data_IF_733865447523
#
_entry.id   IF_733865447523
#
_cell.length_a   1.000
_cell.length_b   1.000
_cell.length_c   1.000
_cell.angle_alpha   90.00
_cell.angle_beta   90.00
_cell.angle_gamma   90.00
#
_symmetry.space_group_name_H-M   'P 1'
#
loop_
_entity.id
_entity.type
_entity.pdbx_description
1 polymer ?
#
# COMPACT_ATOMS: atom_id res chain seq x y z
N UNK A 1 -17.59 12.21 -13.84
CA UNK A 1 -17.65 10.87 -13.32
C UNK A 1 -16.06 10.80 -13.81
N UNK A 2 -16.05 9.77 -12.81
CA UNK A 2 -14.41 8.95 -13.03
C UNK A 2 -14.01 7.76 -14.33
N UNK A 3 -15.29 7.35 -14.83
CA UNK A 3 -15.10 6.35 -16.00
C UNK A 3 -14.62 8.26 -17.22
N UNK A 4 -15.49 8.75 -16.85
CA UNK A 4 -14.79 9.77 -18.26
C UNK A 4 -13.58 10.61 -18.41
N UNK A 5 -12.90 10.47 -17.34
CA UNK A 5 -11.60 11.17 -16.76
C UNK A 5 -10.77 10.30 -17.12
N UNK A 6 -10.83 8.76 -16.93
CA UNK A 6 -10.24 7.51 -17.30
C UNK A 6 -9.95 7.48 -18.86
N UNK A 7 -11.32 7.74 -19.57
CA UNK A 7 -11.10 7.03 -21.33
C UNK A 7 -10.30 8.55 -21.90
N UNK A 8 -10.14 9.95 -21.10
CA UNK A 8 -9.09 10.86 -21.28
C UNK A 8 -7.66 11.07 -21.37
N UNK A 9 -7.43 11.02 -19.78
CA UNK A 9 -6.33 11.02 -19.33
C UNK A 9 -6.22 10.40 -17.70
N UNK A 10 -5.61 9.92 -17.54
CA UNK A 10 -5.28 9.79 -15.94
C UNK A 10 -5.90 10.38 -14.97
N UNK A 11 -6.38 9.48 -13.95
CA UNK A 11 -6.97 10.51 -12.64
C UNK A 11 -6.06 10.82 -12.07
N UNK A 12 -5.67 12.16 -11.07
CA UNK A 12 -4.86 12.13 -10.07
C UNK A 12 -5.77 11.72 -9.01
N UNK A 13 -5.64 11.24 -8.01
CA UNK A 13 -5.70 11.18 -6.71
C UNK A 13 -5.23 11.79 -5.49
N UNK A 14 -5.45 12.59 -4.41
CA UNK A 14 -4.82 13.55 -3.18
C UNK A 14 -3.68 12.77 -2.85
N UNK A 15 -3.09 12.87 -1.35
CA UNK A 15 -2.43 12.41 -1.04
C UNK A 15 -2.32 11.89 0.26
N UNK A 16 -1.73 11.71 1.38
CA UNK A 16 -1.90 11.35 2.64
C UNK A 16 -2.85 12.42 3.51
N UNK A 17 -3.74 12.25 3.97
CA UNK A 17 -4.63 13.12 5.02
C UNK A 17 -3.47 12.88 6.34
N UNK A 18 -3.33 11.78 7.02
CA UNK A 18 -3.49 11.64 8.78
C UNK A 18 -2.06 11.67 8.54
N UNK A 19 -0.50 12.11 7.55
CA UNK A 19 0.38 12.30 7.81
C UNK A 19 0.67 13.71 7.49
N UNK A 20 -0.22 14.67 6.85
CA UNK A 20 -0.21 15.71 6.52
C UNK A 20 -0.67 17.03 7.29
N UNK A 21 -2.00 16.35 8.02
CA UNK A 21 -2.96 16.78 8.96
C UNK A 21 -2.34 17.11 10.62
N UNK A 22 -1.61 15.75 10.57
CA UNK A 22 -0.64 15.37 11.91
C UNK A 22 -1.56 15.64 12.96
N UNK A 23 -2.59 14.90 13.58
CA UNK A 23 -3.83 14.72 14.50
C UNK A 23 -2.74 14.60 16.22
N UNK A 24 -3.60 15.36 16.93
CA UNK A 24 -2.51 15.48 18.38
C UNK A 24 -2.08 14.39 19.08
N UNK A 25 -1.01 13.94 19.63
CA UNK A 25 -0.88 12.77 20.11
C UNK A 25 -2.13 11.76 20.92
N UNK A 26 -2.38 10.64 20.72
CA UNK A 26 -3.28 10.31 21.21
C UNK A 26 -4.91 10.22 20.33
N UNK A 27 -4.52 10.79 19.23
CA UNK A 27 -5.72 11.16 18.86
C UNK A 27 -5.99 10.29 17.39
N UNK A 28 -7.00 9.52 17.10
CA UNK A 28 -6.81 9.03 15.42
C UNK A 28 -7.36 10.16 14.89
N UNK A 29 -6.78 10.62 13.39
CA UNK A 29 -7.27 11.44 12.51
C UNK A 29 -8.87 11.66 12.03
N UNK A 30 -9.31 10.42 12.02
CA UNK A 30 -10.72 10.23 11.54
C UNK A 30 -11.70 11.05 13.06
N UNK A 31 -11.34 11.16 14.35
CA UNK A 31 -11.82 12.19 15.44
C UNK A 31 -11.89 13.44 14.75
N UNK A 32 -10.60 14.15 14.23
CA UNK A 32 -10.50 15.49 13.88
C UNK A 32 -11.55 15.74 12.66
N UNK A 33 -12.76 15.09 12.18
CA UNK A 33 -13.96 15.13 11.62
C UNK A 33 -14.99 16.34 12.14
N UNK A 34 -15.31 15.49 14.08
CA UNK A 34 -15.86 15.98 14.65
C UNK A 34 -15.14 17.44 15.92
N UNK A 35 -13.99 16.97 15.79
CA UNK A 35 -13.27 17.87 16.57
C UNK A 35 -12.76 19.40 16.32
N UNK A 36 -11.86 19.17 14.50
CA UNK A 36 -11.29 20.18 13.83
C UNK A 36 -11.37 20.53 11.98
N UNK A 37 -13.02 19.92 12.16
CA UNK A 37 -13.65 20.04 10.81
C UNK A 37 -13.22 21.22 9.69
N UNK A 38 -12.94 22.57 10.41
CA UNK A 38 -11.39 23.36 9.57
C UNK A 38 -10.40 22.93 9.02
N UNK A 39 -9.68 21.96 9.87
CA UNK A 39 -8.69 21.16 9.47
C UNK A 39 -8.46 20.86 8.69
N UNK A 40 -9.57 19.76 8.78
CA UNK A 40 -9.76 18.51 7.52
C UNK A 40 -10.26 19.29 6.62
N UNK A 41 -10.97 20.26 6.41
CA UNK A 41 -11.40 21.12 5.08
C UNK A 41 -10.21 21.81 4.43
N UNK A 42 -9.31 22.08 5.41
CA UNK A 42 -7.95 22.78 4.85
C UNK A 42 -6.95 21.63 3.94
N UNK A 43 -7.15 20.92 4.44
CA UNK A 43 -6.28 19.52 3.83
C UNK A 43 -6.98 19.54 2.76
N UNK A 44 -8.31 19.20 2.28
CA UNK A 44 -8.99 18.42 1.26
C UNK A 44 -8.99 19.65 0.08
N UNK A 45 -8.76 21.30 0.74
CA UNK A 45 -8.65 22.33 -0.16
C UNK A 45 -7.33 22.56 -0.46
N UNK A 46 -6.30 21.97 -0.17
CA UNK A 46 -5.17 22.18 -0.29
C UNK A 46 -4.84 21.20 -1.37
N UNK A 47 -4.92 19.99 -1.29
CA UNK A 47 -4.75 18.73 -2.56
C UNK A 47 -5.97 19.24 -3.52
N UNK A 48 -6.97 19.72 -3.62
CA UNK A 48 -7.90 20.08 -4.81
C UNK A 48 -7.69 20.95 -5.43
N UNK A 49 -6.45 22.21 -4.61
CA UNK A 49 -5.74 23.78 -5.41
C UNK A 49 -4.25 22.94 -6.18
N UNK A 50 -3.90 21.76 -5.35
CA UNK A 50 -2.92 21.06 -6.15
C UNK A 50 -3.10 20.45 -7.12
N UNK A 51 -4.32 20.52 -7.56
CA UNK A 51 -4.79 19.88 -9.22
C UNK A 51 -5.10 18.41 -9.19
N UNK A 52 -5.52 18.11 -7.55
CA UNK A 52 -6.48 16.55 -7.65
C UNK A 52 -7.38 16.49 -8.07
N UNK A 53 -8.13 15.45 -9.11
CA UNK A 53 -9.52 15.45 -9.87
C UNK A 53 -10.05 14.69 -8.98
N UNK A 54 -9.44 13.91 -7.91
CA UNK A 54 -10.42 13.11 -6.75
C UNK A 54 -9.32 13.25 -5.48
N UNK A 55 -10.30 13.14 -4.46
CA UNK A 55 -10.19 13.10 -3.26
C UNK A 55 -10.67 11.97 -2.07
N UNK A 56 -10.03 11.39 -1.19
CA UNK A 56 -10.79 10.63 0.15
C UNK A 56 -11.30 11.45 1.15
N UNK A 57 -12.35 10.76 1.36
CA UNK A 57 -12.29 10.94 2.65
C UNK A 57 -11.34 10.79 3.74
N UNK A 58 -11.40 11.89 4.81
CA UNK A 58 -10.95 11.43 6.00
C UNK A 58 -11.41 10.14 7.05
N UNK A 59 -12.21 9.23 6.61
CA UNK A 59 -12.33 7.53 6.86
C UNK A 59 -11.79 6.54 6.95
N UNK A 60 -10.30 6.12 6.85
CA UNK A 60 -9.51 5.24 6.56
C UNK A 60 -9.42 4.30 7.62
N UNK A 61 -9.83 4.71 9.15
CA UNK A 61 -9.86 4.23 10.10
C UNK A 61 -11.33 3.50 10.85
N UNK A 62 -12.19 3.96 9.83
CA UNK A 62 -13.14 3.61 10.21
C UNK A 62 -13.82 2.25 10.64
N UNK A 63 -13.58 1.19 9.77
CA UNK A 63 -13.38 -0.17 9.35
C UNK A 63 -13.15 -0.92 10.66
N UNK A 64 -12.35 0.00 11.34
CA UNK A 64 -11.60 -1.01 12.64
C UNK A 64 -12.33 -0.31 14.07
N UNK A 65 -12.61 0.80 13.73
CA UNK A 65 -13.38 1.74 14.65
C UNK A 65 -15.28 0.86 14.75
N UNK A 66 -15.57 0.51 13.73
CA UNK A 66 -16.90 0.06 13.78
C UNK A 66 -16.64 -1.32 14.12
N UNK A 67 -16.06 -2.20 13.85
CA UNK A 67 -15.47 -3.39 14.51
C UNK A 67 -15.30 -3.37 16.33
N UNK A 68 -14.64 -2.42 16.29
CA UNK A 68 -14.58 -2.20 18.21
C UNK A 68 -15.68 -1.33 18.76
N UNK A 69 -16.68 -1.45 17.79
CA UNK A 69 -18.23 -0.58 18.33
C UNK A 69 -17.86 1.01 19.02
N UNK A 70 -17.13 1.17 18.32
CA UNK A 70 -16.91 2.53 19.04
C UNK A 70 -17.79 3.44 18.29
N UNK A 71 -18.77 4.12 19.58
CA UNK A 71 -19.91 4.63 19.21
C UNK A 71 -19.93 5.64 18.31
N UNK A 72 -18.79 6.13 18.29
CA UNK A 72 -19.23 7.74 17.57
C UNK A 72 -18.49 7.60 15.64
N UNK A 73 -18.59 6.25 15.52
CA UNK A 73 -18.05 5.62 14.14
C UNK A 73 -18.91 6.62 13.07
N UNK A 74 -20.13 6.24 12.95
CA UNK A 74 -20.78 6.76 12.22
C UNK A 74 -21.11 8.35 12.28
N UNK A 75 -20.42 8.83 13.27
CA UNK A 75 -20.59 10.33 12.94
C UNK A 75 -19.70 11.15 12.62
N UNK A 76 -18.29 10.31 12.31
CA UNK A 76 -17.08 10.40 11.87
C UNK A 76 -17.21 10.14 10.83
N UNK A 77 -18.29 9.27 10.14
CA UNK A 77 -18.41 9.04 8.77
C UNK A 77 -19.36 10.05 8.13
N UNK A 78 -20.42 10.64 8.23
CA UNK A 78 -20.95 11.67 7.86
C UNK A 78 -20.53 12.19 7.96
N UNK A 79 -19.54 13.61 8.79
CA UNK A 79 -18.69 14.58 8.66
C UNK A 79 -17.81 14.30 8.28
N UNK A 80 -16.97 13.46 7.80
CA UNK A 80 -15.60 13.26 6.96
C UNK A 80 -16.13 13.33 5.38
N UNK A 81 -17.52 12.69 5.07
CA UNK A 81 -18.07 12.60 3.62
C UNK A 81 -18.35 13.90 3.70
N UNK A 82 -19.14 14.92 4.45
CA UNK A 82 -19.49 16.32 4.30
C UNK A 82 -18.46 17.32 4.27
N UNK A 83 -17.56 17.19 4.68
CA UNK A 83 -16.53 18.01 4.28
C UNK A 83 -15.10 18.06 3.58
N UNK A 84 -15.53 16.47 2.73
CA UNK A 84 -14.58 16.25 1.84
C UNK A 84 -15.70 16.68 0.68
N UNK A 85 -17.34 16.49 0.47
CA UNK A 85 -18.19 16.71 -0.42
C UNK A 85 -18.52 18.01 -0.37
N UNK A 86 -18.12 18.98 0.74
CA UNK A 86 -17.94 20.35 0.80
C UNK A 86 -16.68 21.33 0.01
N UNK A 87 -15.52 20.53 0.19
CA UNK A 87 -14.35 20.99 -0.31
C UNK A 87 -14.61 20.64 -1.57
N UNK A 88 -15.19 19.68 -2.32
CA UNK A 88 -14.89 19.44 -3.91
C UNK A 88 -16.32 20.04 -4.42
N UNK A 89 -17.69 20.66 -4.06
CA UNK A 89 -18.71 21.58 -4.06
C UNK A 89 -18.50 22.71 -5.40
N UNK A 90 -17.38 23.61 -5.42
CA UNK A 90 -16.83 23.80 -6.18
C UNK A 90 -16.26 23.40 -7.31
N UNK A 91 -15.38 22.46 -7.69
CA UNK A 91 -15.04 21.81 -8.59
C UNK A 91 -15.36 20.30 -9.22
N UNK A 92 -14.61 20.08 -10.26
CA UNK A 92 -15.35 19.14 -11.13
C UNK A 92 -14.20 17.43 -10.31
N UNK A 93 -13.98 17.70 -9.26
CA UNK A 93 -13.72 16.99 -9.13
C UNK A 93 -14.07 15.39 -8.05
N UNK A 94 -13.59 14.33 -7.99
CA UNK A 94 -14.50 13.10 -7.21
C UNK A 94 -14.45 12.92 -5.83
N UNK A 95 -15.32 12.38 -4.90
CA UNK A 95 -15.39 12.22 -3.68
C UNK A 95 -15.05 11.02 -3.91
N UNK A 96 -14.36 10.26 -2.81
CA UNK A 96 -14.44 8.44 -2.75
C UNK A 96 -14.53 8.30 -1.41
N UNK A 97 -15.24 7.38 -1.07
CA UNK A 97 -15.56 6.81 0.41
C UNK A 97 -14.63 5.91 0.66
N UNK A 98 -13.79 6.57 1.64
CA UNK A 98 -12.50 5.96 1.79
C UNK A 98 -12.37 4.79 2.72
N UNK A 99 -12.57 3.85 2.48
CA UNK A 99 -12.50 2.63 3.56
C UNK A 99 -10.78 1.57 3.76
N UNK A 100 -10.47 1.68 5.06
CA UNK A 100 -9.07 0.81 5.56
C UNK A 100 -9.47 -0.60 5.25
N UNK A 101 -8.43 -1.43 5.97
CA UNK A 101 -8.89 -2.45 6.07
C UNK A 101 -9.80 -3.11 7.47
N UNK A 102 -10.30 -3.57 7.08
CA UNK A 102 -11.43 -4.12 8.32
C UNK A 102 -10.65 -5.56 9.24
N UNK A 103 -10.82 -6.11 10.02
CA UNK A 103 -10.34 -7.19 11.03
C UNK A 103 -11.48 -8.14 10.16
N UNK A 104 -11.14 -9.43 10.19
CA UNK A 104 -11.79 -10.47 9.55
C UNK A 104 -11.78 -11.51 10.50
N UNK A 105 -12.89 -11.69 11.04
CA UNK A 105 -13.24 -13.08 12.31
C UNK A 105 -14.19 -13.74 11.92
N UNK A 106 -14.04 -15.07 12.31
CA UNK A 106 -15.62 -15.89 12.64
C UNK A 106 -16.89 -15.29 13.18
N UNK A 107 -16.75 -14.07 14.24
CA UNK A 107 -17.56 -13.65 15.05
C UNK A 107 -17.81 -12.19 14.56
N UNK A 108 -16.98 -11.61 13.65
CA UNK A 108 -17.41 -10.10 12.89
C UNK A 108 -16.81 -10.60 11.47
N UNK A 109 -17.10 -10.91 10.11
CA UNK A 109 -16.63 -10.98 9.39
C UNK A 109 -16.47 -9.61 8.51
N UNK A 110 -15.28 -9.25 7.59
CA UNK A 110 -14.99 -8.01 7.38
C UNK A 110 -16.49 -7.64 6.59
N UNK A 111 -17.20 -8.50 5.91
CA UNK A 111 -17.81 -8.27 4.70
C UNK A 111 -18.95 -7.25 5.17
N UNK A 112 -19.10 -7.68 6.53
CA UNK A 112 -20.30 -7.22 7.31
C UNK A 112 -20.14 -6.19 8.06
N UNK A 113 -18.67 -5.74 7.91
CA UNK A 113 -18.22 -4.22 8.55
C UNK A 113 -17.86 -3.35 7.37
N UNK A 114 -17.78 -3.82 6.22
CA UNK A 114 -17.58 -2.83 4.50
C UNK A 114 -18.87 -2.94 4.31
N UNK A 115 -20.12 -3.53 4.53
CA UNK A 115 -21.39 -3.27 4.01
C UNK A 115 -22.45 -2.57 4.89
N UNK A 116 -21.70 -2.43 6.01
CA UNK A 116 -22.36 -1.31 6.84
C UNK A 116 -22.30 -0.35 6.61
N UNK A 117 -20.43 0.14 6.22
CA UNK A 117 -19.63 1.29 6.45
C UNK A 117 -20.64 1.93 4.49
N UNK A 118 -20.54 0.87 3.84
CA UNK A 118 -20.91 1.08 2.39
C UNK A 118 -22.05 1.70 2.29
N UNK A 119 -23.37 1.42 3.01
CA UNK A 119 -25.03 1.58 2.98
C UNK A 119 -24.79 3.11 3.80
N UNK A 120 -23.87 3.09 4.30
CA UNK A 120 -23.87 4.71 5.56
C UNK A 120 -23.48 5.57 4.55
N UNK A 121 -22.34 5.52 3.62
CA UNK A 121 -22.08 6.30 2.53
C UNK A 121 -23.01 6.78 1.06
N UNK A 122 -23.50 5.53 1.21
CA UNK A 122 -24.56 5.37 -0.20
C UNK A 122 -25.41 6.02 0.55
N UNK A 123 -25.98 5.98 1.73
CA UNK A 123 -27.32 7.16 2.07
C UNK A 123 -26.46 8.64 2.09
N UNK A 124 -25.44 8.94 2.65
CA UNK A 124 -25.00 10.22 2.30
C UNK A 124 -24.97 10.51 0.35
N UNK A 125 -25.18 9.65 0.21
CA UNK A 125 -24.98 10.04 -1.54
C UNK A 125 -23.48 10.02 -2.53
N UNK A 126 -22.81 8.75 -1.35
CA UNK A 126 -21.55 8.49 -2.20
C UNK A 126 -21.58 7.41 -3.70
N UNK A 127 -21.29 7.98 -4.35
CA UNK A 127 -20.98 7.18 -5.41
C UNK A 127 -19.83 6.70 -6.01
N UNK A 128 -18.32 6.71 -5.52
CA UNK A 128 -16.90 6.62 -5.77
C UNK A 128 -16.63 5.97 -4.16
N UNK A 129 -15.84 4.67 -4.12
CA UNK A 129 -15.64 3.94 -3.13
C UNK A 129 -14.33 3.19 -3.32
N UNK A 130 -13.28 3.33 -2.27
CA UNK A 130 -12.22 3.40 -1.85
C UNK A 130 -11.80 2.01 -1.27
N UNK A 131 -11.49 1.00 -1.62
CA UNK A 131 -10.94 -0.12 -0.17
C UNK A 131 -9.28 0.51 -0.56
N UNK A 132 -8.45 0.59 0.51
CA UNK A 132 -7.38 1.06 0.55
C UNK A 132 -6.15 0.11 1.33
N UNK A 133 -5.18 -0.09 1.31
CA UNK A 133 -4.26 -0.37 2.20
C UNK A 133 -4.30 -2.01 2.64
N UNK A 134 -4.88 -2.72 1.36
CA UNK A 134 -5.67 -3.82 1.93
C UNK A 134 -4.47 -5.03 2.36
N UNK A 135 -4.06 -5.76 3.20
CA UNK A 135 -3.57 -6.77 2.98
C UNK A 135 -4.11 -8.68 2.58
N UNK A 136 -5.29 -8.32 2.41
CA UNK A 136 -6.22 -9.34 2.13
C UNK A 136 -7.67 -8.84 1.38
N UNK A 137 -8.05 -9.52 0.59
CA UNK A 137 -9.33 -9.74 0.00
C UNK A 137 -10.61 -10.02 0.64
N UNK A 138 -10.68 -10.26 1.63
CA UNK A 138 -11.73 -10.90 2.77
C UNK A 138 -12.61 -9.32 2.74
N UNK A 139 -13.90 -10.00 2.44
CA UNK A 139 -14.90 -9.45 2.35
C UNK A 139 -15.59 -8.59 1.29
N UNK A 140 -14.37 -8.18 0.63
CA UNK A 140 -13.78 -6.64 -0.88
C UNK A 140 -15.11 -6.85 -1.33
N UNK A 141 -15.07 -8.17 -1.82
CA UNK A 141 -15.84 -9.13 -3.09
C UNK A 141 -17.35 -9.10 -2.39
N UNK A 142 -17.95 -9.29 -1.80
CA UNK A 142 -19.06 -9.05 -0.91
C UNK A 142 -19.60 -7.80 -1.45
N UNK A 143 -18.73 -6.89 -0.32
CA UNK A 143 -19.15 -5.65 0.24
C UNK A 143 -19.24 -4.85 -1.39
N UNK A 144 -18.45 -5.14 -2.06
CA UNK A 144 -18.48 -4.71 -4.08
C UNK A 144 -19.55 -4.82 -4.55
N UNK A 145 -20.31 -6.03 -4.35
CA UNK A 145 -21.56 -6.33 -4.91
C UNK A 145 -22.84 -5.85 -4.52
N UNK A 146 -22.87 -5.85 -2.99
CA UNK A 146 -24.06 -4.42 -2.42
C UNK A 146 -23.55 -3.36 -3.12
N UNK A 147 -23.08 -3.01 -2.70
CA UNK A 147 -22.33 -0.91 -3.76
C UNK A 147 -23.20 -1.08 -4.85
N UNK A 148 -22.34 -2.18 -5.95
CA UNK A 148 -23.65 -2.13 -7.15
C UNK A 148 -24.53 -2.40 -7.07
N UNK A 149 -25.30 -3.40 -6.13
CA UNK A 149 -27.14 -3.64 -5.80
C UNK A 149 -27.51 -1.91 -5.20
N UNK A 150 -26.84 -1.64 -4.17
CA UNK A 150 -27.32 -0.21 -4.16
C UNK A 150 -27.36 1.38 -4.65
N UNK A 151 -25.94 0.81 -5.55
CA UNK A 151 -25.43 1.98 -6.35
C UNK A 151 -25.02 1.93 -7.46
N UNK A 152 -25.99 1.44 -8.84
CA UNK A 152 -25.36 0.74 -9.50
C UNK A 152 -24.18 1.51 -10.50
N UNK A 153 -24.42 2.60 -10.03
CA UNK A 153 -23.46 3.49 -11.22
C UNK A 153 -22.20 3.98 -10.60
N UNK A 154 -22.09 3.29 -9.14
CA UNK A 154 -20.99 3.06 -8.14
C UNK A 154 -19.71 2.86 -9.09
N UNK A 155 -18.45 3.42 -9.16
CA UNK A 155 -17.28 3.08 -9.35
C UNK A 155 -16.47 2.72 -7.70
N UNK A 156 -15.99 1.42 -8.17
CA UNK A 156 -15.30 0.75 -7.07
C UNK A 156 -14.01 0.54 -7.23
N UNK A 157 -12.84 0.91 -6.25
CA UNK A 157 -11.42 0.75 -6.63
C UNK A 157 -11.17 0.16 -5.25
N UNK A 158 -10.32 -1.11 -6.08
CA UNK A 158 -9.97 -2.03 -4.44
C UNK A 158 -7.94 -1.77 -4.59
N UNK A 159 -7.59 -1.30 -3.73
CA UNK A 159 -5.85 -1.26 -3.53
C UNK A 159 -5.31 -1.69 -2.26
N UNK A 160 -4.40 -2.59 -2.72
CA UNK A 160 -3.50 -3.08 -1.67
C UNK A 160 -1.78 -2.57 -1.17
N UNK A 161 -1.80 -3.30 -0.10
CA UNK A 161 -0.49 -2.55 0.69
C UNK A 161 0.56 -3.84 0.55
N UNK A 162 1.55 -3.93 -0.60
CA UNK A 162 2.17 -5.02 -0.59
C UNK A 162 4.15 -4.21 -0.85
N UNK A 163 4.68 -5.36 0.23
CA UNK A 163 5.95 -5.68 0.47
C UNK A 163 6.76 -4.96 -1.23
N UNK A 164 8.07 -4.98 -1.48
CA UNK A 164 8.75 -4.39 -2.61
C UNK A 164 9.17 -5.86 -3.12
N UNK A 165 8.81 -7.20 -2.32
CA UNK A 165 8.49 -8.66 -2.87
C UNK A 165 7.21 -9.32 -3.39
N UNK A 166 6.54 -8.28 -3.93
CA UNK A 166 5.09 -8.44 -3.96
C UNK A 166 4.13 -9.33 -3.12
N UNK A 167 4.69 -9.26 -2.18
CA UNK A 167 3.79 -10.06 -0.77
C UNK A 167 2.75 -8.91 0.16
N UNK A 168 1.74 -9.31 0.71
CA UNK A 168 0.99 -8.10 1.53
C UNK A 168 1.84 -8.97 2.70
N UNK A 169 1.48 -8.25 3.86
CA UNK A 169 2.01 -8.33 5.35
C UNK A 169 1.36 -9.78 5.73
N UNK A 170 -0.06 -10.66 4.86
CA UNK A 170 -0.57 -11.74 5.64
C UNK A 170 0.33 -12.77 4.71
N UNK A 171 1.30 -12.28 3.82
CA UNK A 171 2.17 -13.57 2.87
C UNK A 171 1.11 -13.54 1.38
N UNK A 172 -0.11 -12.74 1.27
CA UNK A 172 -0.70 -13.08 -0.32
C UNK A 172 -0.17 -11.99 -1.32
N UNK A 173 0.47 -12.62 -2.24
CA UNK A 173 0.74 -12.16 -3.40
C UNK A 173 -0.25 -10.92 -4.27
N UNK A 174 0.26 -9.72 -4.64
CA UNK A 174 -0.26 -8.99 -5.24
C UNK A 174 -0.92 -9.56 -6.23
N UNK A 175 -0.50 -10.08 -7.44
CA UNK A 175 -1.01 -10.99 -8.41
C UNK A 175 -1.92 -11.48 -9.01
N UNK A 176 -2.30 -12.24 -7.42
CA UNK A 176 -3.60 -13.31 -7.04
C UNK A 176 -4.28 -12.17 -6.30
N UNK A 177 -3.98 -11.38 -5.69
CA UNK A 177 -5.17 -10.14 -5.14
C UNK A 177 -6.08 -9.38 -6.09
N UNK A 178 -5.12 -8.99 -7.51
CA UNK A 178 -5.98 -8.30 -8.57
C UNK A 178 -6.16 -9.19 -9.25
N UNK A 179 -6.23 -10.38 -9.92
CA UNK A 179 -6.94 -11.70 -10.12
C UNK A 179 -8.37 -12.14 -9.32
N UNK A 180 -8.10 -11.92 -7.98
CA UNK A 180 -9.37 -12.06 -7.47
C UNK A 180 -10.16 -11.01 -7.81
N UNK A 181 -10.02 -10.10 -7.21
CA UNK A 181 -10.97 -8.82 -7.52
C UNK A 181 -11.80 -8.10 -9.00
N UNK A 182 -10.30 -8.67 -10.16
CA UNK A 182 -10.88 -8.52 -11.27
C UNK A 182 -12.04 -9.69 -11.83
N UNK A 183 -11.96 -10.87 -11.21
CA UNK A 183 -13.18 -11.84 -11.40
C UNK A 183 -14.10 -11.70 -10.33
N UNK A 184 -14.52 -11.08 -9.64
CA UNK A 184 -15.69 -10.69 -8.98
C UNK A 184 -16.68 -9.91 -9.75
N UNK A 185 -16.08 -8.92 -10.52
CA UNK A 185 -17.13 -8.55 -11.59
C UNK A 185 -17.72 -7.22 -10.93
N UNK A 186 -17.45 -6.83 -10.10
CA UNK A 186 -17.78 -5.78 -9.64
C UNK A 186 -17.22 -4.26 -9.27
N UNK A 187 -16.01 -4.54 -9.39
CA UNK A 187 -14.89 -3.68 -9.32
C UNK A 187 -14.74 -2.97 -10.60
N UNK A 188 -13.93 -1.78 -10.38
CA UNK A 188 -14.02 -1.02 -11.73
C UNK A 188 -12.40 -0.60 -11.80
N UNK A 189 -11.43 -0.69 -10.91
CA UNK A 189 -10.05 -0.49 -10.77
C UNK A 189 -9.57 -1.32 -9.91
N UNK A 190 -8.41 -1.72 -9.79
CA UNK A 190 -7.56 -2.67 -8.60
C UNK A 190 -6.14 -1.71 -9.00
N UNK A 191 -5.48 -2.20 -7.44
CA UNK A 191 -4.42 -0.98 -7.39
C UNK A 191 -3.52 -1.24 -5.86
N UNK A 192 -2.39 -0.88 -6.00
CA UNK A 192 -1.54 -0.98 -5.05
C UNK A 192 -1.07 0.34 -4.56
N UNK A 193 -1.22 0.33 -3.51
CA UNK A 193 -0.78 1.74 -2.61
C UNK A 193 -0.01 1.60 -1.40
N UNK A 194 0.65 2.52 -0.58
CA UNK A 194 1.19 2.60 0.73
C UNK A 194 2.51 1.99 0.44
N UNK A 195 3.25 1.61 1.98
CA UNK A 195 4.15 1.01 1.94
C UNK A 195 5.33 0.79 0.98
N UNK A 196 5.60 0.95 -0.38
CA UNK A 196 6.22 1.16 -1.24
C UNK A 196 6.80 2.57 -1.29
N UNK A 197 7.73 2.65 -1.55
CA UNK A 197 8.28 3.81 -2.45
C UNK A 197 8.14 3.84 -3.95
N UNK A 198 7.81 5.10 -4.29
CA UNK A 198 8.01 5.20 -5.71
C UNK A 198 8.59 4.29 -6.85
N UNK A 199 9.80 4.63 -6.56
CA UNK A 199 11.11 3.57 -7.09
C UNK A 199 10.76 1.79 -7.11
N UNK A 200 9.65 1.48 -6.35
CA UNK A 200 10.00 0.27 -6.07
C UNK A 200 8.29 -0.50 -6.86
N UNK A 201 7.50 0.57 -7.14
CA UNK A 201 6.44 0.10 -7.73
C UNK A 201 5.99 0.07 -9.17
N UNK A 202 7.36 -0.01 -10.45
CA UNK A 202 7.32 -0.16 -11.32
C UNK A 202 7.40 -1.67 -11.48
N UNK A 203 8.46 -2.29 -10.56
CA UNK A 203 8.79 -3.44 -10.71
C UNK A 203 7.75 -4.19 -10.25
N UNK A 204 6.74 -3.53 -9.06
CA UNK A 204 5.50 -4.08 -8.59
C UNK A 204 4.58 -4.62 -9.34
N UNK A 205 3.85 -3.54 -10.07
CA UNK A 205 2.95 -2.85 -11.53
C UNK A 205 3.65 -4.13 -12.33
N UNK A 206 5.19 -4.42 -12.75
CA UNK A 206 5.37 -5.71 -13.72
C UNK A 206 5.06 -7.14 -13.08
N UNK A 207 5.07 -7.19 -11.90
CA UNK A 207 4.63 -8.36 -10.97
C UNK A 207 3.06 -8.59 -11.30
N UNK A 208 2.23 -7.75 -11.21
CA UNK A 208 1.19 -7.75 -11.44
C UNK A 208 0.35 -8.75 -12.77
N UNK A 209 1.54 -8.52 -13.83
CA UNK A 209 0.33 -8.99 -14.99
C UNK A 209 -0.52 -8.02 -16.02
N UNK A 210 -1.10 -8.46 -16.68
CA UNK A 210 -2.51 -8.34 -17.11
C UNK A 210 -3.80 -7.67 -16.53
N UNK A 211 -3.72 -6.99 -16.67
CA UNK A 211 -5.24 -6.90 -15.89
C UNK A 211 -6.42 -5.68 -16.88
N UNK A 212 -7.62 -6.40 -16.93
CA UNK A 212 -8.19 -5.68 -17.84
C UNK A 212 -9.01 -4.53 -17.44
N UNK A 213 -8.68 -4.23 -16.30
CA UNK A 213 -8.67 -3.42 -15.47
C UNK A 213 -8.18 -2.38 -14.93
N UNK A 214 -8.74 -0.83 -15.06
CA UNK A 214 -7.64 0.49 -14.81
C UNK A 214 -6.88 0.21 -13.52
N UNK A 215 -5.38 0.16 -13.71
CA UNK A 215 -4.66 0.20 -13.01
C UNK A 215 -4.12 1.73 -11.95
N UNK A 216 -4.53 1.43 -10.44
CA UNK A 216 -3.94 2.48 -9.42
C UNK A 216 -2.38 2.33 -9.14
N UNK A 217 -1.83 3.63 -8.80
CA UNK A 217 -0.81 3.61 -8.16
C UNK A 217 -0.39 4.82 -6.86
N UNK A 218 -0.33 4.38 -5.97
CA UNK A 218 -0.40 5.40 -4.91
C UNK A 218 0.73 5.29 -3.67
N UNK A 219 1.94 5.35 -4.39
CA UNK A 219 2.82 5.28 -3.16
C UNK A 219 2.90 6.27 -2.22
N UNK A 220 4.01 5.63 -0.73
CA UNK A 220 4.47 6.52 -0.29
C UNK A 220 5.45 7.79 -0.58
N UNK A 221 5.15 8.62 0.04
CA UNK A 221 6.55 10.07 -0.33
C UNK A 221 8.13 9.46 -0.96
N UNK A 222 7.81 8.41 -0.04
CA UNK A 222 9.41 7.52 0.45
C UNK A 222 9.14 6.93 1.26
N UNK A 223 10.10 5.99 1.94
CA UNK A 223 10.73 5.14 3.28
C UNK A 223 10.51 6.05 4.40
N UNK A 224 10.06 5.64 5.12
CA UNK A 224 9.60 6.02 6.62
C UNK A 224 10.68 6.24 7.29
N UNK A 225 11.39 7.49 7.87
CA UNK A 225 12.69 7.43 9.01
C UNK A 225 11.97 7.75 9.98
N UNK A 226 12.36 6.57 11.09
CA UNK A 226 11.52 6.71 12.11
C UNK A 226 12.77 8.02 13.40
N UNK A 227 12.40 8.56 13.69
CA UNK A 227 13.38 9.70 14.86
C UNK A 227 12.74 8.84 16.45
N UNK A 228 13.63 9.41 17.23
CA UNK A 228 12.76 8.90 18.40
C UNK A 228 11.28 9.52 19.03
N UNK A 229 11.06 10.71 18.28
CA UNK A 229 9.59 10.82 18.68
C UNK A 229 8.06 10.88 17.48
N UNK A 230 9.20 10.84 15.90
CA UNK A 230 8.24 10.80 14.42
C UNK A 230 8.56 10.18 13.65
N UNK A 231 7.45 9.81 13.08
CA UNK A 231 7.79 8.99 11.47
C UNK A 231 7.79 10.16 10.50
N UNK A 232 9.38 10.53 9.87
CA UNK A 232 9.21 11.44 8.58
C UNK A 232 9.51 10.33 7.11
N UNK A 233 9.05 11.26 6.41
CA UNK A 233 8.75 11.24 5.13
C UNK A 233 9.97 11.64 4.09
N UNK A 234 11.22 11.46 4.16
CA UNK A 234 12.03 12.28 2.82
C UNK A 234 11.60 12.33 1.34
N UNK A 235 10.80 12.08 0.79
CA UNK A 235 10.41 11.94 -0.66
C UNK A 235 10.59 13.04 -1.09
N UNK A 236 11.24 13.66 -1.92
CA UNK A 236 11.06 15.04 -3.11
C UNK A 236 9.99 14.77 -4.43
N UNK A 237 9.08 16.18 -4.33
CA UNK A 237 8.04 16.30 -5.00
C UNK A 237 8.58 15.67 -6.26
N UNK A 238 9.76 16.78 -6.91
CA UNK A 238 10.30 16.05 -8.26
C UNK A 238 10.30 14.48 -8.60
N UNK A 239 11.41 13.64 -7.63
CA UNK A 239 11.29 12.52 -7.54
C UNK A 239 10.12 11.71 -7.56
N UNK A 240 9.22 11.83 -6.56
CA UNK A 240 7.82 11.48 -6.94
C UNK A 240 7.09 11.26 -7.84
N UNK A 241 6.73 13.09 -8.34
CA UNK A 241 6.20 12.96 -9.92
C UNK A 241 6.46 12.74 -11.12
N UNK A 242 8.17 12.48 -11.20
CA UNK A 242 9.03 11.68 -12.16
C UNK A 242 8.51 10.29 -12.31
N UNK A 243 8.92 9.52 -11.40
CA UNK A 243 8.62 8.13 -11.54
C UNK A 243 6.90 7.87 -11.94
N UNK A 244 6.14 8.43 -10.51
CA UNK A 244 4.71 8.07 -10.97
C UNK A 244 4.09 8.51 -12.63
N UNK A 245 4.98 9.11 -13.11
CA UNK A 245 4.41 10.05 -14.70
C UNK A 245 4.88 8.87 -15.76
N UNK A 246 6.52 8.06 -15.26
CA UNK A 246 7.01 6.77 -15.88
C UNK A 246 5.85 5.90 -15.86
N UNK A 247 5.09 5.67 -14.89
CA UNK A 247 4.10 4.98 -14.53
C UNK A 247 2.79 5.19 -15.21
N UNK A 248 2.41 6.32 -15.31
CA UNK A 248 1.43 7.01 -16.49
C UNK A 248 1.21 6.23 -18.02
N UNK A 249 2.98 6.65 -18.37
CA UNK A 249 3.29 6.61 -19.66
C UNK A 249 3.37 5.21 -20.33
N UNK A 250 3.23 4.23 -18.86
CA UNK A 250 3.58 2.79 -19.55
C UNK A 250 2.18 2.30 -18.83
N UNK A 251 1.08 3.18 -19.10
CA UNK A 251 -0.43 2.46 -18.83
C UNK A 251 -1.33 2.75 -17.91
N UNK A 252 -0.62 2.78 -16.39
CA UNK A 252 -1.15 2.99 -15.31
C UNK A 252 -2.29 4.48 -15.37
N UNK A 253 -3.08 4.17 -15.15
CA UNK A 253 -4.37 4.93 -14.85
C UNK A 253 -4.93 6.01 -14.08
N UNK A 254 -4.56 5.53 -12.64
CA UNK A 254 -5.23 6.14 -11.46
C UNK A 254 -3.70 6.55 -10.92
N UNK A 255 -3.06 7.90 -10.63
CA UNK A 255 -1.99 7.77 -9.66
C UNK A 255 -2.66 8.98 -8.68
N UNK A 256 -1.77 8.57 -7.61
CA UNK A 256 -2.03 9.93 -6.16
C UNK A 256 -0.75 8.90 -5.53
N UNK A 257 -0.53 9.81 -3.84
CA UNK A 257 -0.16 9.50 -3.08
C UNK A 257 -1.21 8.75 -1.88
N UNK A 258 0.10 8.61 -0.81
CA UNK A 258 0.14 7.37 0.24
C UNK A 258 0.59 8.52 1.62
N UNK A 259 1.31 7.93 2.41
CA UNK A 259 1.90 8.37 3.90
C UNK A 259 3.14 9.00 3.01
N UNK A 260 3.20 10.22 3.95
CA UNK A 260 4.42 11.54 3.59
C UNK A 260 4.07 12.52 2.77
N UNK A 261 3.12 12.00 1.50
CA UNK A 261 2.30 12.74 0.10
C UNK A 261 2.13 14.14 0.50
N UNK A 262 2.38 15.35 0.27
CA UNK A 262 1.37 16.79 0.47
C UNK A 262 1.26 17.31 -0.68
N UNK A 263 0.53 18.33 -0.74
CA UNK A 263 -0.16 19.41 -1.71
C UNK A 263 1.00 19.43 -2.71
N UNK A 264 2.27 19.75 -2.54
CA UNK A 264 3.68 19.98 -3.34
C UNK A 264 3.80 18.38 -4.28
N UNK A 265 3.87 17.49 -3.38
CA UNK A 265 3.94 16.00 -4.58
C UNK A 265 2.28 16.00 -5.65
N UNK A 266 1.28 16.83 -4.80
CA UNK A 266 0.22 16.32 -6.51
C UNK A 266 0.81 17.36 -6.82
N UNK A 267 1.04 18.41 -6.41
CA UNK A 267 1.13 19.48 -7.84
C UNK A 267 2.33 19.51 -9.14
N UNK A 268 3.19 19.16 -8.14
CA UNK A 268 4.57 18.18 -9.42
C UNK A 268 3.77 17.04 -10.06
N UNK A 269 3.34 16.27 -9.22
CA UNK A 269 2.93 15.38 -10.13
C UNK A 269 1.49 15.68 -11.23
N UNK A 270 0.95 16.91 -11.10
CA UNK A 270 -0.16 17.25 -12.28
C UNK A 270 0.75 17.82 -13.29
N UNK A 271 1.36 18.88 -12.65
CA UNK A 271 2.54 19.57 -13.97
C UNK A 271 3.08 18.31 -15.04
N UNK A 272 3.39 16.95 -14.12
CA UNK A 272 4.68 15.97 -14.78
C UNK A 272 3.40 15.23 -15.83
N UNK A 273 2.56 15.01 -15.18
CA UNK A 273 1.18 14.37 -15.82
C UNK A 273 0.46 15.53 -17.49
N UNK A 274 0.44 16.54 -17.01
CA UNK A 274 0.12 17.61 -18.33
C UNK A 274 1.26 17.51 -19.05
N UNK A 275 2.52 17.37 -18.86
CA UNK A 275 3.39 17.34 -20.36
C UNK A 275 3.32 16.48 -20.72
N UNK A 276 2.97 15.11 -20.53
CA UNK A 276 2.78 13.80 -21.30
C UNK A 276 1.76 13.78 -22.39
N UNK A 277 2.28 12.88 -23.62
CA UNK A 277 1.35 12.88 -24.63
C UNK A 277 -0.04 12.71 -24.44
N UNK A 278 -1.10 13.41 -25.10
CA UNK A 278 -2.35 13.28 -25.05
C UNK A 278 -2.94 11.55 -25.44
N UNK A 279 -2.06 10.64 -26.17
CA UNK A 279 -1.95 9.33 -26.20
C UNK A 279 -0.92 8.55 -25.25
N UNK A 280 -1.77 7.90 -24.42
CA UNK A 280 -1.27 7.07 -23.66
C UNK A 280 -1.47 5.64 -23.87
N UNK A 281 -0.76 4.48 -23.64
CA UNK A 281 -1.62 3.03 -23.52
C UNK A 281 -2.52 2.66 -22.48
N UNK A 282 -3.34 2.09 -22.99
CA UNK A 282 -4.51 1.54 -22.18
C UNK A 282 -4.13 0.92 -21.09
N UNK A 283 -3.23 -0.09 -20.93
CA UNK A 283 -2.68 -0.78 -19.74
C UNK A 283 -1.37 -0.69 -20.06
N UNK A 284 -0.45 -1.04 -18.85
CA UNK A 284 0.94 -1.32 -18.79
C UNK A 284 0.68 -2.67 -19.68
N UNK A 285 2.12 -2.59 -20.28
CA UNK A 285 2.27 -3.71 -21.48
C UNK A 285 2.65 -5.04 -20.55
N UNK A 286 1.98 -5.84 -19.99
CA UNK A 286 2.50 -6.94 -19.56
C UNK A 286 4.40 -7.15 -20.06
N UNK A 287 5.50 -7.09 -18.76
CA UNK A 287 6.07 -7.73 -19.00
C UNK A 287 6.19 -8.83 -19.24
N UNK A 288 6.37 -9.70 -20.54
CA UNK A 288 6.69 -11.10 -20.92
C UNK A 288 7.85 -11.28 -20.20
N UNK A 289 7.67 -11.33 -18.30
CA UNK A 289 8.64 -12.18 -18.10
C UNK A 289 8.27 -13.49 -17.45
N UNK A 290 7.81 -14.33 -18.84
CA UNK A 290 7.97 -15.58 -18.59
C UNK A 290 9.39 -16.10 -18.69
N UNK A 291 10.27 -15.68 -17.65
CA UNK A 291 11.05 -16.42 -16.68
C UNK A 291 10.09 -16.78 -15.59
N UNK A 292 9.71 -17.91 -15.45
CA UNK A 292 9.26 -18.30 -14.46
C UNK A 292 10.70 -18.32 -13.66
N UNK A 293 10.67 -17.98 -12.89
CA UNK A 293 12.19 -17.70 -11.51
C UNK A 293 12.25 -19.55 -11.67
N UNK A 294 13.49 -19.96 -11.97
CA UNK A 294 13.69 -21.47 -12.20
C UNK A 294 13.16 -21.09 -10.62
N UNK A 295 12.64 -22.64 -10.73
CA UNK A 295 12.51 -23.04 -9.90
C UNK A 295 13.89 -23.78 -9.42
N UNK A 296 14.42 -23.22 -8.71
CA UNK A 296 15.88 -23.88 -7.68
C UNK A 296 15.22 -24.25 -7.12
N UNK A 297 14.90 -26.18 -7.46
CA UNK A 297 15.11 -26.66 -6.59
C UNK A 297 16.40 -26.60 -5.51
N UNK A 298 15.92 -25.56 -4.49
CA UNK A 298 16.91 -25.32 -3.02
C UNK A 298 16.83 -26.33 -2.66
N UNK A 299 17.98 -27.25 -3.19
CA UNK A 299 18.39 -28.69 -2.30
C UNK A 299 18.87 -28.07 -1.00
N UNK A 300 17.83 -27.85 -0.27
CA UNK A 300 18.06 -27.13 1.17
C UNK A 300 18.33 -27.75 1.96
N UNK A 301 19.35 -28.64 2.49
CA UNK A 301 19.78 -29.39 3.98
C UNK A 301 18.81 -29.20 4.75
N UNK A 302 18.42 -27.60 5.50
CA UNK A 302 17.97 -27.24 6.33
C UNK A 302 16.46 -27.75 6.33
N UNK A 303 15.63 -27.05 5.02
CA UNK A 303 14.65 -27.46 4.63
C UNK A 303 14.20 -29.50 4.49
N UNK A 304 15.02 -29.82 3.84
CA UNK A 304 14.55 -31.62 4.15
C UNK A 304 14.55 -31.77 5.47
N UNK A 305 15.38 -31.20 6.21
CA UNK A 305 15.48 -31.77 7.67
C UNK A 305 14.37 -31.32 8.48
N UNK A 306 13.80 -30.13 8.24
CA UNK A 306 12.61 -29.74 8.85
C UNK A 306 11.27 -30.53 8.33
N UNK A 307 11.45 -30.69 7.09
CA UNK A 307 10.11 -31.62 5.93
C UNK A 307 10.02 -32.86 6.77
N UNK A 308 11.21 -33.26 7.05
CA UNK A 308 11.38 -34.73 7.80
C UNK A 308 11.23 -34.72 9.31
N UNK A 309 10.84 -33.89 9.76
CA UNK A 309 10.19 -33.91 11.26
C UNK A 309 11.19 -34.05 12.29
N UNK A 310 12.59 -33.54 11.85
CA UNK A 310 14.18 -34.13 12.13
C UNK A 310 13.83 -32.35 13.19
N UNK A 311 14.72 -32.29 14.51
CA UNK A 311 14.86 -31.23 14.82
C UNK A 311 15.62 -30.23 14.56
N UNK A 312 15.72 -29.22 14.23
CA UNK A 312 16.75 -28.23 13.68
C UNK A 312 16.97 -27.31 14.44
N UNK A 313 18.75 -26.56 14.46
CA UNK A 313 19.32 -25.54 15.03
C UNK A 313 19.45 -24.53 14.28
N UNK A 314 18.43 -23.51 15.05
CA UNK A 314 19.46 -22.29 14.46
C UNK A 314 19.98 -21.51 15.40
N UNK A 315 20.61 -20.55 15.05
CA UNK A 315 22.24 -19.79 15.93
C UNK A 315 21.91 -18.56 15.14
N UNK A 316 22.05 -17.16 16.30
CA UNK A 316 21.66 -16.31 16.08
C UNK A 316 23.59 -15.69 15.93
N UNK A 317 24.26 -14.97 15.26
CA UNK A 317 25.37 -14.47 15.13
C UNK A 317 25.43 -13.51 14.06
N UNK A 318 25.38 -12.11 14.88
CA UNK A 318 25.73 -11.00 14.84
C UNK A 318 26.66 -10.55 14.17
N UNK A 319 26.53 -9.38 12.74
CA UNK A 319 27.02 -9.51 11.98
C UNK A 319 28.40 -8.34 12.87
N UNK A 320 29.82 -8.43 12.01
CA UNK A 320 31.02 -8.10 12.62
C UNK A 320 30.34 -5.95 12.39
N UNK A 321 31.62 -5.55 13.46
CA UNK A 321 31.34 -3.90 13.41
C UNK A 321 32.40 -3.20 12.43
N UNK A 322 33.46 -3.78 11.27
CA UNK A 322 33.84 -3.55 10.59
C UNK A 322 34.19 -4.50 9.50
N UNK A 323 34.74 -4.28 8.47
CA UNK A 323 35.16 -5.07 7.50
C UNK A 323 35.76 -6.21 7.41
N UNK A 324 36.68 -6.79 8.42
CA UNK A 324 37.26 -7.97 8.67
C UNK A 324 36.25 -9.06 9.12
N UNK A 325 36.15 -10.07 8.44
CA UNK A 325 35.34 -11.41 8.48
C UNK A 325 36.04 -12.07 8.50
N UNK A 326 37.20 -12.03 8.99
CA UNK A 326 37.87 -13.33 8.88
C UNK A 326 37.41 -14.20 10.53
N UNK A 327 37.53 -13.45 11.79
CA UNK A 327 36.90 -13.80 13.03
C UNK A 327 35.32 -14.59 12.73
N UNK A 328 34.88 -13.56 12.23
CA UNK A 328 33.24 -14.21 11.97
C UNK A 328 33.05 -15.72 11.35
N UNK A 329 34.07 -15.64 10.11
CA UNK A 329 33.55 -16.47 9.04
C UNK A 329 34.08 -18.12 10.11
N UNK A 330 35.13 -17.51 11.03
CA UNK A 330 35.74 -18.41 11.56
C UNK A 330 34.48 -19.21 13.09
N UNK A 331 34.42 -17.86 13.26
CA UNK A 331 33.02 -18.79 14.35
C UNK A 331 32.20 -18.88 13.69
N UNK A 332 31.82 -18.95 12.65
CA UNK A 332 30.81 -19.39 11.98
C UNK A 332 30.80 -20.86 11.29
N UNK A 333 32.40 -21.47 10.97
CA UNK A 333 32.56 -22.57 10.89
C UNK A 333 32.35 -23.76 12.14
N UNK A 334 32.98 -23.04 13.72
CA UNK A 334 32.83 -23.50 14.47
C UNK A 334 31.17 -23.96 15.03
N UNK A 335 29.98 -23.11 14.53
CA UNK A 335 29.16 -23.10 14.84
C UNK A 335 28.44 -24.61 14.18
N UNK A 336 28.99 -24.31 12.40
CA UNK A 336 28.14 -25.19 11.48
C UNK A 336 29.14 -26.55 12.27
N UNK A 337 30.01 -26.90 12.59
CA UNK A 337 31.04 -28.05 12.92
C UNK A 337 30.50 -28.83 14.36
N UNK A 338 30.03 -27.81 15.27
CA UNK A 338 28.94 -28.28 16.58
C UNK A 338 28.04 -28.50 16.03
N UNK A 339 27.21 -28.57 14.75
CA UNK A 339 25.62 -29.11 14.41
C UNK A 339 24.89 -27.66 14.08
N UNK A 340 24.95 -26.58 14.06
CA UNK A 340 23.92 -25.54 13.57
C UNK A 340 23.59 -25.62 12.23
N UNK A 341 22.07 -26.06 11.84
CA UNK A 341 22.10 -26.46 10.34
C UNK A 341 21.71 -24.56 9.81
N UNK A 342 21.46 -23.57 10.58
CA UNK A 342 21.58 -22.60 9.89
C UNK A 342 21.97 -21.13 10.86
N UNK A 343 22.07 -20.13 10.40
CA UNK A 343 22.96 -19.15 10.73
C UNK A 343 21.76 -17.80 11.11
N UNK A 344 21.07 -16.95 11.90
CA UNK A 344 20.77 -15.87 11.51
C UNK A 344 21.07 -14.75 12.25
N UNK A 345 20.90 -13.70 11.32
CA UNK A 345 22.55 -12.47 11.46
C UNK A 345 21.17 -11.44 11.52
N UNK A 346 21.46 -10.45 12.53
CA UNK A 346 20.47 -9.41 12.86
C UNK A 346 20.89 -8.23 11.48
N UNK A 347 19.76 -7.60 11.32
CA UNK A 347 20.44 -5.92 11.15
C UNK A 347 20.33 -5.27 11.86
N UNK A 348 21.66 -4.73 12.38
CA UNK A 348 22.01 -3.46 13.51
C UNK A 348 21.25 -3.79 14.63
N UNK A 349 21.80 -4.71 14.90
CA UNK A 349 21.00 -5.32 16.60
C UNK A 349 21.55 -3.75 17.61
N UNK A 350 20.79 -3.71 18.00
CA UNK A 350 20.81 -3.02 19.55
C UNK A 350 21.02 -1.26 19.03
N UNK A 351 20.60 -1.24 17.65
CA UNK A 351 20.72 0.14 17.24
C UNK A 351 22.13 0.41 16.54
N UNK A 352 23.01 -0.30 16.82
CA UNK A 352 24.89 -0.05 16.70
C UNK A 352 24.54 -0.51 14.61
N UNK A 353 25.63 0.67 14.64
CA UNK A 353 25.90 0.39 12.77
C UNK A 353 27.19 -1.19 12.65
N UNK A 354 26.39 -1.97 11.87
CA UNK A 354 27.37 -3.14 11.85
C UNK A 354 27.37 -3.61 10.44
N UNK A 355 28.13 -4.14 9.93
CA UNK A 355 28.29 -4.62 8.57
C UNK A 355 26.97 -4.90 8.09
N UNK A 356 26.68 -4.74 6.84
CA UNK A 356 24.80 -5.02 5.99
C UNK A 356 24.61 -6.82 6.29
N UNK A 357 24.13 -6.80 6.68
CA UNK A 357 24.04 -8.16 7.59
C UNK A 357 23.21 -9.41 6.19
N UNK A 358 22.80 -9.21 5.06
CA UNK A 358 22.53 -10.03 3.83
C UNK A 358 24.17 -9.84 3.20
N UNK A 359 24.46 -9.23 3.13
CA UNK A 359 25.94 -9.14 2.17
C UNK A 359 27.10 -10.25 3.13
N UNK A 360 26.55 -10.03 4.63
CA UNK A 360 27.52 -11.07 5.48
C UNK A 360 27.00 -12.48 5.32
N UNK A 361 25.51 -12.82 4.89
CA UNK A 361 24.73 -14.06 4.51
C UNK A 361 25.16 -14.71 3.44
N UNK A 362 25.33 -13.89 2.67
CA UNK A 362 25.41 -13.98 0.95
C UNK A 362 27.33 -14.56 1.09
N UNK A 363 27.79 -13.97 1.88
CA UNK A 363 29.42 -14.61 2.10
C UNK A 363 29.60 -15.85 2.96
N UNK A 364 29.24 -16.46 3.84
CA UNK A 364 28.60 -17.09 5.10
C UNK A 364 28.17 -18.49 4.13
N UNK A 365 27.08 -18.22 3.48
CA UNK A 365 26.35 -19.05 2.14
C UNK A 365 27.66 -19.33 1.50
N UNK A 366 28.11 -18.94 0.78
CA UNK A 366 29.18 -19.28 -0.60
C UNK A 366 30.48 -19.91 -0.10
N UNK A 367 30.50 -19.62 1.24
CA UNK A 367 31.93 -19.99 1.59
C UNK A 367 31.81 -21.50 2.50
N UNK A 368 30.58 -21.67 3.05
CA UNK A 368 30.57 -22.56 4.25
C UNK A 368 29.42 -23.65 3.40
N UNK A 369 28.31 -23.09 2.58
CA UNK A 369 27.12 -23.99 1.98
C UNK A 369 25.74 -23.92 3.41
N UNK A 370 26.16 -22.54 4.47
CA UNK A 370 25.36 -22.70 5.78
C UNK A 370 24.10 -21.86 5.45
N UNK A 371 23.16 -22.58 5.84
CA UNK A 371 21.66 -21.08 5.06
C UNK A 371 21.60 -20.26 6.60
#
# INVERSE_FOLDING_TARGET
DVREILKKRPLLFDGGMGTYYKAKPGQECEQANLLDPDGILTVHRAYLEAGADAIKTNTFGLPRMAAAQNPMWEAMADEGWKLAAQAAAKTSAAVFADLGPAPDTEALPAAQIYTALAERFAALGAKNFLFETLSSDAGVAEAARQIKEAVPDAFVLVSFAVLPDGYTREGRHCAELVRSMTACGAVDAVGLNCVSAPGAMRALVQQLGETKLPLAVMPNAGYPVVTRTRVQYQGRPEYFARELARLAAEGVRILGGCCGTTPAHIAALRAALDALPETLPAAPAAAVSTAAKPEVEKDDAFLRKLNAGKKVIAIELDSPKDADLTGYLDGARRLQAAGADLLTIADCPIARARMDSSLVACRVHRELGLN
#
